data_IF_713853578414
#
_entry.id   IF_713853578414
#
_cell.length_a   1.000
_cell.length_b   1.000
_cell.length_c   1.000
_cell.angle_alpha   90.00
_cell.angle_beta   90.00
_cell.angle_gamma   90.00
#
_symmetry.space_group_name_H-M   'P 1'
#
loop_
_entity.id
_entity.type
_entity.pdbx_description
1 polymer ?
#
# COMPACT_ATOMS: atom_id res chain seq x y z
N UNK A 1 -20.78 11.31 6.01
CA UNK A 1 -19.84 12.32 5.02
C UNK A 1 -18.67 12.24 5.00
N UNK A 2 -17.73 11.44 4.33
CA UNK A 2 -16.17 11.30 4.35
C UNK A 2 -15.91 12.84 3.85
N UNK A 3 -15.04 13.68 5.08
CA UNK A 3 -14.29 14.55 4.47
C UNK A 3 -13.69 14.88 3.54
N UNK A 4 -13.54 15.56 2.14
CA UNK A 4 -12.30 15.42 1.15
C UNK A 4 -11.56 16.62 1.04
N UNK A 5 -10.31 16.31 0.87
CA UNK A 5 -9.25 16.98 1.47
C UNK A 5 -8.80 16.99 -0.50
N UNK A 6 -7.56 18.33 -0.76
CA UNK A 6 -7.13 18.44 -2.27
C UNK A 6 -5.46 18.20 -2.01
N UNK A 7 -5.10 17.36 -2.50
CA UNK A 7 -3.36 16.69 -2.19
C UNK A 7 -3.31 17.69 -4.22
N UNK A 8 -2.41 18.74 -4.42
CA UNK A 8 -1.44 19.18 -4.67
C UNK A 8 -0.42 17.68 -5.86
N UNK A 9 -0.15 17.78 -6.95
CA UNK A 9 0.54 16.62 -7.65
C UNK A 9 0.68 17.56 -8.86
N UNK A 10 2.09 16.92 -9.25
CA UNK A 10 2.40 17.51 -10.70
C UNK A 10 1.16 16.88 -11.85
N UNK A 11 1.36 17.63 -12.87
CA UNK A 11 0.34 16.98 -14.53
C UNK A 11 0.87 15.25 -14.73
N UNK A 12 2.23 15.35 -14.40
CA UNK A 12 2.54 13.82 -14.57
C UNK A 12 2.31 12.81 -13.85
N UNK A 13 2.44 12.95 -12.53
CA UNK A 13 1.90 11.85 -11.45
C UNK A 13 -0.03 12.11 -11.83
N UNK A 14 -0.36 12.94 -12.04
CA UNK A 14 -1.95 12.73 -12.07
C UNK A 14 -1.93 12.05 -13.77
N UNK A 15 -1.45 12.29 -14.44
CA UNK A 15 -1.74 11.33 -15.54
C UNK A 15 -0.82 9.95 -15.60
N UNK A 16 -0.16 9.32 -14.79
CA UNK A 16 0.07 8.11 -14.18
C UNK A 16 -1.12 7.81 -13.50
N UNK A 17 -1.61 8.54 -12.38
CA UNK A 17 -2.86 7.93 -11.99
C UNK A 17 -3.87 7.43 -12.70
N UNK A 18 -4.21 8.63 -13.91
CA UNK A 18 -5.51 7.82 -14.59
C UNK A 18 -4.60 6.28 -15.49
N UNK A 19 -3.72 6.05 -15.72
CA UNK A 19 -2.71 4.79 -16.14
C UNK A 19 -3.28 3.77 -15.91
N UNK A 20 -2.96 4.15 -14.13
CA UNK A 20 -3.81 2.70 -13.22
C UNK A 20 -5.11 2.04 -12.71
N UNK A 21 -5.72 3.73 -12.86
CA UNK A 21 -7.04 3.67 -12.69
C UNK A 21 -7.65 2.68 -13.36
N UNK A 22 -9.09 2.19 -12.95
CA UNK A 22 -9.74 1.04 -13.45
C UNK A 22 -10.97 1.85 -13.67
N UNK A 23 -11.66 1.65 -14.64
CA UNK A 23 -13.81 1.75 -15.34
C UNK A 23 -14.23 2.27 -13.81
N UNK A 24 -14.74 3.30 -13.80
CA UNK A 24 -15.64 4.02 -12.66
C UNK A 24 -14.74 4.08 -11.31
N UNK A 25 -13.56 4.11 -11.51
CA UNK A 25 -12.69 4.19 -9.44
C UNK A 25 -12.77 5.32 -9.94
N UNK A 26 -12.70 5.78 -8.39
CA UNK A 26 -12.12 7.56 -8.28
C UNK A 26 -11.27 7.19 -7.34
N UNK A 27 -10.77 8.39 -7.92
CA UNK A 27 -8.85 8.75 -7.05
C UNK A 27 -8.73 8.25 -5.86
N UNK A 28 -10.17 8.58 -4.59
CA UNK A 28 -9.79 7.99 -3.48
C UNK A 28 -9.64 6.85 -3.47
N UNK A 29 -10.41 5.92 -4.03
CA UNK A 29 -10.70 4.47 -4.22
C UNK A 29 -9.17 4.11 -4.83
N UNK A 30 -8.69 4.65 -5.86
CA UNK A 30 -7.44 3.92 -6.73
C UNK A 30 -5.87 4.37 -5.62
N UNK A 31 -6.17 5.54 -4.81
CA UNK A 31 -5.27 5.89 -4.03
C UNK A 31 -5.49 4.87 -2.70
N UNK A 32 -6.20 3.97 -1.97
CA UNK A 32 -6.34 3.62 -0.72
C UNK A 32 -5.58 2.35 -1.49
N UNK A 33 -6.44 1.94 -2.82
CA UNK A 33 -5.76 0.52 -3.29
C UNK A 33 -4.56 0.56 -3.15
N UNK A 34 -3.49 1.53 -4.04
CA UNK A 34 -2.04 1.71 -4.46
C UNK A 34 -1.55 1.48 -2.15
N UNK A 35 -2.37 2.28 -1.52
CA UNK A 35 -1.61 2.10 -0.27
C UNK A 35 -1.77 0.79 0.24
N UNK A 36 -2.87 0.09 0.39
CA UNK A 36 -2.66 -1.48 0.48
C UNK A 36 -1.54 -2.38 -0.23
N UNK A 37 -1.64 -2.26 -1.27
CA UNK A 37 -0.52 -2.67 -1.96
C UNK A 37 0.30 -2.54 -1.18
N UNK A 38 1.20 -1.69 -1.26
CA UNK A 38 2.29 -0.56 -0.63
C UNK A 38 2.59 -1.48 0.46
N UNK A 39 1.68 -1.46 1.87
CA UNK A 39 1.64 -2.11 2.83
C UNK A 39 1.37 -3.47 3.28
N UNK A 40 1.31 -4.17 1.89
CA UNK A 40 1.49 -5.41 1.93
C UNK A 40 2.62 -5.74 1.22
N UNK A 41 3.48 -5.39 0.49
CA UNK A 41 4.84 -5.33 -0.12
C UNK A 41 5.68 -4.95 1.31
N UNK A 42 5.61 -3.63 2.06
CA UNK A 42 6.54 -3.65 3.24
C UNK A 42 6.25 -4.50 4.42
N UNK A 43 5.08 -5.22 4.67
CA UNK A 43 5.11 -6.19 5.44
C UNK A 43 5.77 -7.39 4.89
N UNK A 44 5.47 -7.76 3.60
CA UNK A 44 6.20 -9.03 2.85
C UNK A 44 7.74 -8.99 3.50
N UNK A 45 8.52 -8.20 2.89
CA UNK A 45 9.71 -7.29 3.07
C UNK A 45 10.42 -7.40 4.31
N UNK A 46 9.75 -7.45 5.39
CA UNK A 46 9.81 -7.04 6.68
C UNK A 46 9.79 -8.12 7.57
N UNK A 47 8.55 -9.43 7.05
CA UNK A 47 8.59 -10.89 7.42
C UNK A 47 10.27 -11.77 6.57
N UNK A 48 10.32 -11.19 5.34
CA UNK A 48 11.59 -12.00 5.14
C UNK A 48 12.70 -11.71 5.51
N UNK A 49 12.98 -10.39 6.27
CA UNK A 49 14.26 -10.01 7.15
C UNK A 49 14.39 -10.57 8.20
N UNK A 50 12.75 -10.81 8.83
CA UNK A 50 12.90 -11.58 10.35
C UNK A 50 13.38 -13.12 9.59
N UNK A 51 12.36 -13.68 8.67
CA UNK A 51 12.76 -14.99 8.42
C UNK A 51 14.76 -15.33 8.29
N UNK A 52 15.22 -14.14 7.44
CA UNK A 52 16.68 -14.09 7.51
C UNK A 52 17.33 -14.17 8.27
N UNK A 53 17.01 -13.05 9.57
CA UNK A 53 17.81 -12.90 10.83
C UNK A 53 18.06 -13.60 11.89
N UNK A 54 16.62 -13.88 12.33
CA UNK A 54 16.34 -14.70 13.98
C UNK A 54 15.88 -15.99 13.89
N UNK A 55 16.38 -16.56 15.28
CA UNK A 55 16.01 -17.86 15.34
C UNK A 55 14.53 -17.98 16.31
N UNK A 56 13.79 -18.29 15.49
CA UNK A 56 12.29 -19.00 16.00
C UNK A 56 12.07 -19.85 17.08
N UNK A 57 11.63 -19.33 17.43
CA UNK A 57 11.09 -20.37 18.95
C UNK A 57 9.89 -21.18 18.71
N UNK A 58 9.27 -21.96 18.55
CA UNK A 58 8.27 -22.81 18.80
C UNK A 58 6.80 -22.18 19.38
N UNK A 59 5.90 -22.23 19.35
CA UNK A 59 4.89 -21.50 19.65
C UNK A 59 4.57 -22.25 21.41
N UNK A 60 4.84 -23.59 21.05
CA UNK A 60 4.66 -24.46 22.63
C UNK A 60 5.21 -23.82 23.82
N UNK A 61 6.30 -23.25 23.76
CA UNK A 61 7.15 -23.04 24.66
C UNK A 61 6.89 -21.37 25.02
N UNK A 62 5.54 -20.63 25.11
CA UNK A 62 5.42 -19.57 24.89
C UNK A 62 3.44 -19.97 26.58
#
# INVERSE_FOLDING_TARGET
MTETTTIPLSKETRDLLKKYGRKGETYDELLRRLLEIAEQLEFAERQKKILAEEEFVPLEQV
#
